data_IF_342342967315
#
_entry.id   IF_342342967315
#
_cell.length_a   1.000
_cell.length_b   1.000
_cell.length_c   1.000
_cell.angle_alpha   90.00
_cell.angle_beta   90.00
_cell.angle_gamma   90.00
#
_symmetry.space_group_name_H-M   'P 1'
#
loop_
_entity.id
_entity.type
_entity.pdbx_description
1 polymer ?
#
# COMPACT_ATOMS: atom_id res chain seq x y z
N UNK A 1 -22.33 -18.38 69.08
CA UNK A 1 -22.08 -17.70 70.35
C UNK A 1 -20.74 -16.79 70.22
N UNK A 2 -20.99 -15.36 70.23
CA UNK A 2 -19.84 -14.75 70.91
C UNK A 2 -19.14 -14.66 71.84
N UNK A 3 -17.89 -14.62 72.20
CA UNK A 3 -17.87 -12.61 72.36
C UNK A 3 -15.94 -12.80 72.42
N UNK A 4 -15.94 -10.93 72.00
CA UNK A 4 -14.92 -9.90 71.83
C UNK A 4 -13.87 -10.67 72.79
N UNK A 5 -12.66 -9.64 72.74
CA UNK A 5 -11.73 -9.37 73.55
C UNK A 5 -10.70 -8.18 73.31
N UNK A 6 -10.29 -7.45 73.27
CA UNK A 6 -9.04 -6.48 72.86
C UNK A 6 -9.09 -5.32 74.00
N UNK A 7 -7.86 -5.67 74.42
CA UNK A 7 -7.19 -4.44 75.41
C UNK A 7 -6.13 -3.75 74.91
N UNK A 8 -6.12 -2.38 74.34
CA UNK A 8 -5.87 -1.44 75.09
C UNK A 8 -4.30 -1.24 75.72
N UNK A 9 -3.90 -0.26 75.30
CA UNK A 9 -2.19 0.51 75.88
C UNK A 9 -2.50 2.00 75.98
N UNK A 10 -3.30 2.29 77.07
CA UNK A 10 -2.95 3.41 77.96
C UNK A 10 -1.70 3.94 77.85
N UNK A 11 -1.54 5.71 77.88
CA UNK A 11 -1.74 6.93 78.60
C UNK A 11 -1.10 8.18 77.88
N UNK A 12 -1.28 8.60 77.52
CA UNK A 12 -0.84 10.71 78.01
C UNK A 12 -0.99 11.40 76.89
N UNK A 13 -2.62 12.40 77.41
CA UNK A 13 -2.50 13.64 76.50
C UNK A 13 -2.50 14.25 77.77
N UNK A 14 -1.75 15.88 77.24
CA UNK A 14 -1.86 16.35 77.95
C UNK A 14 -2.61 17.61 77.45
N UNK A 15 -3.72 18.65 78.60
CA UNK A 15 -5.06 19.19 78.29
C UNK A 15 -4.68 20.46 76.92
N UNK A 16 -5.61 20.96 77.14
CA UNK A 16 -6.59 22.00 75.97
C UNK A 16 -5.91 23.10 76.79
N UNK A 17 -5.56 24.25 76.24
CA UNK A 17 -5.85 25.87 76.56
C UNK A 17 -6.10 26.57 75.14
N UNK A 18 -7.33 27.04 75.76
CA UNK A 18 -8.37 27.56 74.74
C UNK A 18 -7.56 28.65 74.64
N UNK A 19 -7.80 29.02 73.17
CA UNK A 19 -7.17 30.64 72.66
C UNK A 19 -8.23 30.63 71.61
N UNK A 20 -9.36 31.31 71.53
CA UNK A 20 -9.89 32.36 70.09
C UNK A 20 -10.51 31.73 68.57
N UNK A 21 -11.45 30.97 68.43
CA UNK A 21 -11.77 31.08 67.28
C UNK A 21 -12.07 32.26 66.28
N UNK A 22 -10.92 32.07 65.42
CA UNK A 22 -10.81 33.46 64.49
C UNK A 22 -11.62 33.05 63.56
N UNK A 23 -12.91 33.44 62.66
CA UNK A 23 -13.23 32.73 61.79
C UNK A 23 -13.16 33.23 60.40
N UNK A 24 -12.06 33.63 60.12
CA UNK A 24 -11.00 34.16 58.80
C UNK A 24 -10.15 33.91 58.85
N UNK A 25 -9.88 32.29 58.06
CA UNK A 25 -9.09 32.12 57.26
C UNK A 25 -9.25 31.88 55.81
N UNK A 26 -9.33 32.80 54.53
CA UNK A 26 -9.86 32.72 53.11
C UNK A 26 -8.45 31.67 52.91
N UNK A 27 -9.73 30.65 52.12
CA UNK A 27 -9.26 29.85 51.47
C UNK A 27 -8.30 30.94 50.16
N UNK A 28 -7.24 30.66 50.08
CA UNK A 28 -6.26 31.36 48.93
C UNK A 28 -6.09 30.77 47.44
N UNK A 29 -5.70 29.07 48.19
CA UNK A 29 -5.62 28.31 46.92
C UNK A 29 -6.90 27.96 45.44
N UNK A 30 -7.72 28.27 45.94
CA UNK A 30 -9.46 27.86 44.87
C UNK A 30 -9.19 29.18 43.95
N UNK A 31 -8.82 30.64 44.47
CA UNK A 31 -9.37 31.85 43.85
C UNK A 31 -7.94 31.88 42.55
N UNK A 32 -6.47 31.67 42.86
CA UNK A 32 -5.69 31.79 42.11
C UNK A 32 -5.95 31.24 40.99
N UNK A 33 -6.63 29.68 40.67
CA UNK A 33 -6.77 28.57 39.76
C UNK A 33 -7.56 29.15 38.79
N UNK A 34 -9.03 29.75 39.64
CA UNK A 34 -9.79 29.94 39.04
C UNK A 34 -9.29 31.77 38.06
N UNK A 35 -8.32 32.44 38.70
CA UNK A 35 -8.22 33.23 38.19
C UNK A 35 -7.10 33.57 37.16
N UNK A 36 -6.57 32.50 36.98
CA UNK A 36 -5.65 31.95 35.96
C UNK A 36 -6.17 31.62 34.87
N UNK A 37 -7.30 30.87 35.10
CA UNK A 37 -8.06 29.96 33.93
C UNK A 37 -8.88 30.92 33.36
N UNK A 38 -9.73 31.48 34.49
CA UNK A 38 -9.93 32.99 33.68
C UNK A 38 -9.74 34.20 32.90
N UNK A 39 -8.24 34.54 33.45
CA UNK A 39 -7.39 35.27 33.05
C UNK A 39 -7.09 34.15 31.43
N UNK A 40 -6.34 32.93 31.53
CA UNK A 40 -6.60 32.28 30.27
C UNK A 40 -7.32 32.42 28.96
N UNK A 41 -8.58 32.39 29.72
CA UNK A 41 -10.10 32.34 28.90
C UNK A 41 -10.06 33.78 28.52
N UNK A 42 -9.39 34.74 29.19
CA UNK A 42 -9.61 36.33 28.15
C UNK A 42 -8.42 36.51 27.65
N UNK A 43 -7.22 35.76 27.73
CA UNK A 43 -6.30 36.01 26.63
C UNK A 43 -6.13 34.95 25.39
N UNK A 44 -6.96 33.92 25.43
CA UNK A 44 -7.26 33.11 24.53
C UNK A 44 -8.35 33.51 23.53
N UNK A 45 -7.87 34.19 22.32
CA UNK A 45 -8.54 34.43 21.13
C UNK A 45 -9.15 33.35 20.44
N UNK A 46 -10.70 33.28 20.30
CA UNK A 46 -11.17 32.41 19.84
C UNK A 46 -10.61 31.86 18.84
N UNK A 47 -10.61 30.52 18.04
CA UNK A 47 -9.53 30.08 17.23
C UNK A 47 -10.23 30.42 16.02
N UNK A 48 -9.61 31.51 15.23
CA UNK A 48 -10.00 32.55 14.29
C UNK A 48 -10.03 31.05 13.30
N UNK A 49 -11.08 30.84 12.48
CA UNK A 49 -11.48 30.30 11.46
C UNK A 49 -10.18 30.15 10.30
N UNK A 50 -9.26 31.15 10.13
CA UNK A 50 -7.87 30.78 9.94
C UNK A 50 -7.13 29.77 10.55
N UNK A 51 -6.84 30.08 11.74
CA UNK A 51 -6.16 29.05 12.45
C UNK A 51 -6.68 27.78 12.84
N UNK A 52 -7.67 27.77 12.43
CA UNK A 52 -8.12 26.45 12.67
C UNK A 52 -8.26 25.77 11.41
N UNK A 53 -8.61 26.32 10.34
CA UNK A 53 -8.01 25.65 9.19
C UNK A 53 -6.52 25.80 8.93
N UNK A 54 -5.69 26.62 9.32
CA UNK A 54 -4.25 26.03 9.09
C UNK A 54 -3.84 25.10 10.17
N UNK A 55 -4.29 24.97 11.17
CA UNK A 55 -4.10 23.26 11.99
C UNK A 55 -4.65 21.98 11.31
N UNK A 56 -5.96 22.35 11.02
CA UNK A 56 -6.32 21.27 10.26
C UNK A 56 -5.66 21.00 9.10
N UNK A 57 -5.34 22.07 8.42
CA UNK A 57 -4.14 21.70 7.36
C UNK A 57 -3.03 21.03 7.29
N UNK A 58 -2.23 21.24 8.42
CA UNK A 58 -0.95 21.12 8.84
C UNK A 58 -1.29 19.68 10.08
N UNK A 59 -1.99 19.00 10.56
CA UNK A 59 -2.96 17.93 10.73
C UNK A 59 -2.97 17.22 9.54
N UNK A 60 -3.47 17.32 8.38
CA UNK A 60 -4.07 16.53 7.47
C UNK A 60 -2.34 15.98 6.51
N UNK A 61 -1.83 17.35 6.47
CA UNK A 61 -0.41 16.94 6.03
C UNK A 61 0.51 16.03 6.91
N UNK A 62 0.80 16.21 7.79
CA UNK A 62 1.59 15.18 8.77
C UNK A 62 0.82 13.79 8.31
N UNK A 63 -0.39 13.32 8.35
CA UNK A 63 -0.97 12.22 8.37
C UNK A 63 -0.93 11.76 7.15
N UNK A 64 -1.19 12.83 6.09
CA UNK A 64 -0.83 12.16 4.78
C UNK A 64 0.65 11.36 4.61
N UNK A 65 1.56 12.25 4.91
CA UNK A 65 2.85 12.37 5.11
C UNK A 65 3.65 10.72 5.79
N UNK A 66 2.07 10.29 6.87
CA UNK A 66 2.97 9.09 7.79
C UNK A 66 2.40 8.14 7.11
N UNK A 67 1.01 8.09 6.32
CA UNK A 67 0.76 7.50 5.91
C UNK A 67 1.40 7.09 4.24
N UNK A 68 1.89 7.93 3.40
CA UNK A 68 2.76 7.85 2.66
C UNK A 68 4.11 6.98 3.11
N UNK A 69 4.62 7.04 4.26
CA UNK A 69 5.99 6.53 4.32
C UNK A 69 5.39 4.88 4.83
N UNK A 70 4.14 4.71 5.54
CA UNK A 70 3.80 3.15 6.02
C UNK A 70 4.03 2.78 4.66
N UNK A 71 2.89 3.25 3.43
CA UNK A 71 3.00 2.96 2.06
C UNK A 71 4.28 2.07 1.69
N UNK A 72 5.62 3.35 1.69
CA UNK A 72 6.77 3.33 1.26
C UNK A 72 7.36 2.03 1.65
N UNK A 73 7.33 1.66 3.60
CA UNK A 73 7.97 0.34 3.76
C UNK A 73 7.10 -0.93 3.60
N UNK A 74 5.68 -0.70 3.32
CA UNK A 74 5.13 -1.95 2.80
C UNK A 74 5.22 -2.19 1.37
N UNK A 75 5.76 -1.28 0.42
CA UNK A 75 5.75 -1.59 -0.80
C UNK A 75 7.02 -2.49 -0.55
N UNK A 76 8.35 -1.73 0.03
CA UNK A 76 9.50 -2.49 -0.27
C UNK A 76 9.82 -3.45 0.40
N UNK A 77 8.48 -3.99 1.08
CA UNK A 77 8.29 -5.91 1.53
C UNK A 77 7.93 -6.12 0.69
N UNK A 78 6.86 -6.08 0.01
CA UNK A 78 6.30 -6.54 -1.49
C UNK A 78 7.41 -6.99 -2.44
N UNK A 79 8.78 -5.98 -2.65
CA UNK A 79 9.51 -6.05 -3.55
C UNK A 79 10.10 -7.11 -2.82
N UNK A 80 10.17 -7.11 -1.96
CA UNK A 80 11.50 -8.61 -1.37
C UNK A 80 10.79 -9.88 -1.15
N UNK A 81 9.37 -9.69 -1.04
CA UNK A 81 8.46 -10.86 -1.14
C UNK A 81 9.06 -11.19 -2.33
N UNK A 82 8.26 -10.16 -3.45
CA UNK A 82 8.37 -10.81 -5.00
C UNK A 82 9.79 -11.54 -5.23
N UNK A 83 10.74 -10.80 -5.05
CA UNK A 83 12.15 -11.17 -5.50
C UNK A 83 12.67 -12.92 -4.65
N UNK A 84 11.71 -13.43 -3.38
CA UNK A 84 12.06 -14.03 -2.45
C UNK A 84 11.20 -15.32 -3.73
N UNK A 85 9.84 -15.08 -4.11
CA UNK A 85 8.97 -15.94 -5.06
C UNK A 85 9.72 -16.29 -6.39
N UNK A 86 10.10 -15.45 -6.86
CA UNK A 86 11.17 -15.60 -7.88
C UNK A 86 12.14 -16.19 -7.77
N UNK A 87 13.08 -16.17 -6.82
CA UNK A 87 14.07 -17.07 -6.58
C UNK A 87 13.55 -18.65 -6.66
N UNK A 88 12.21 -18.69 -5.69
CA UNK A 88 12.15 -20.17 -5.33
C UNK A 88 11.40 -20.81 -6.99
N UNK A 89 10.77 -19.62 -7.18
CA UNK A 89 10.53 -19.95 -8.83
C UNK A 89 11.26 -20.78 -9.96
N UNK A 90 12.39 -19.50 -9.94
CA UNK A 90 13.29 -20.47 -10.84
C UNK A 90 14.13 -21.37 -10.28
N UNK A 91 14.09 -21.66 -8.89
CA UNK A 91 14.70 -23.18 -8.22
C UNK A 91 13.99 -24.12 -8.48
N UNK A 92 12.23 -23.73 -8.07
CA UNK A 92 11.48 -24.76 -8.33
C UNK A 92 11.13 -25.26 -10.18
N UNK A 93 11.39 -24.47 -10.93
CA UNK A 93 11.55 -24.52 -12.29
C UNK A 93 12.67 -26.16 -12.47
N UNK A 94 13.43 -25.26 -12.05
CA UNK A 94 15.16 -26.37 -12.66
C UNK A 94 14.81 -27.77 -11.98
N UNK A 95 13.95 -27.58 -10.60
CA UNK A 95 14.14 -29.35 -10.38
C UNK A 95 12.47 -29.86 -10.91
N UNK A 96 11.91 -29.39 -11.34
CA UNK A 96 11.14 -29.78 -12.46
C UNK A 96 10.98 -30.51 -13.38
N UNK A 97 11.89 -30.15 -14.15
CA UNK A 97 12.74 -30.38 -15.30
C UNK A 97 11.78 -30.23 -16.39
N UNK A 98 11.37 -31.06 -17.62
CA UNK A 98 10.65 -31.51 -18.86
C UNK A 98 9.22 -31.47 -18.04
N UNK A 99 8.70 -31.48 -16.85
CA UNK A 99 7.32 -31.44 -16.37
C UNK A 99 6.96 -30.35 -15.44
N UNK A 100 8.02 -29.37 -15.94
CA UNK A 100 7.41 -27.88 -15.52
C UNK A 100 5.73 -27.34 -15.77
N UNK A 101 5.31 -27.75 -16.70
CA UNK A 101 4.31 -27.09 -16.59
C UNK A 101 2.98 -27.95 -16.22
N UNK A 102 3.08 -28.87 -15.41
CA UNK A 102 2.54 -29.97 -15.01
C UNK A 102 2.38 -29.57 -13.08
N UNK A 103 3.53 -29.29 -12.76
CA UNK A 103 4.12 -29.03 -11.66
C UNK A 103 3.18 -27.70 -10.63
N UNK A 104 2.39 -28.52 -9.64
CA UNK A 104 1.34 -27.64 -9.12
C UNK A 104 1.93 -26.14 -8.37
N UNK A 105 3.14 -27.11 -7.83
CA UNK A 105 3.62 -26.22 -7.10
C UNK A 105 4.38 -24.90 -7.61
N UNK A 106 4.76 -25.54 -8.85
CA UNK A 106 5.34 -24.32 -9.65
C UNK A 106 4.25 -22.84 -10.28
N UNK A 107 3.09 -23.39 -10.58
CA UNK A 107 1.38 -22.87 -10.64
C UNK A 107 1.59 -21.90 -9.33
N UNK A 108 1.21 -22.80 -8.49
CA UNK A 108 1.13 -21.92 -6.73
C UNK A 108 2.14 -20.95 -6.88
N UNK A 109 3.53 -21.45 -6.61
CA UNK A 109 4.32 -19.92 -6.84
C UNK A 109 4.17 -18.84 -7.83
N UNK A 110 3.71 -19.20 -8.82
CA UNK A 110 3.24 -18.07 -10.12
C UNK A 110 2.39 -17.27 -9.85
N UNK A 111 1.31 -18.00 -9.40
CA UNK A 111 -0.11 -17.57 -8.45
C UNK A 111 0.12 -16.51 -7.56
N UNK A 112 0.82 -16.71 -7.01
CA UNK A 112 1.82 -15.83 -5.60
C UNK A 112 2.28 -14.40 -6.09
N UNK A 113 3.07 -14.89 -7.32
CA UNK A 113 3.80 -13.94 -7.93
C UNK A 113 3.16 -12.51 -8.58
N UNK A 114 2.07 -13.66 -9.16
CA UNK A 114 1.01 -12.61 -10.05
C UNK A 114 0.47 -11.75 -9.04
N UNK A 115 0.01 -12.42 -7.78
CA UNK A 115 -1.24 -11.58 -6.73
C UNK A 115 0.21 -10.37 -5.99
N UNK A 116 1.34 -10.43 -5.24
CA UNK A 116 2.17 -9.85 -5.21
C UNK A 116 2.27 -8.49 -5.72
N UNK A 117 2.48 -8.33 -6.79
CA UNK A 117 2.30 -7.70 -8.73
C UNK A 117 1.00 -6.63 -8.42
N UNK A 118 -0.38 -7.43 -8.32
CA UNK A 118 -1.24 -7.05 -7.95
C UNK A 118 -1.36 -5.92 -7.04
N UNK A 119 -0.83 -6.35 -5.87
CA UNK A 119 -0.90 -5.67 -4.61
C UNK A 119 -0.08 -4.57 -4.57
N UNK A 120 1.19 -4.90 -4.97
CA UNK A 120 2.05 -3.42 -5.00
C UNK A 120 1.41 -2.38 -6.03
N UNK A 121 0.96 -2.71 -7.10
CA UNK A 121 -0.06 -1.43 -8.46
C UNK A 121 -1.07 -1.10 -7.34
N UNK A 122 -1.79 -1.85 -6.62
CA UNK A 122 -3.23 -1.07 -5.85
C UNK A 122 -2.39 0.04 -4.91
N UNK A 123 -1.30 -0.25 -4.35
CA UNK A 123 -0.38 0.36 -3.05
C UNK A 123 0.18 1.40 -3.96
N UNK A 124 0.61 1.60 -4.93
CA UNK A 124 1.16 2.29 -5.78
C UNK A 124 -0.20 3.72 -6.25
N UNK A 125 -1.10 3.06 -6.51
CA UNK A 125 -2.19 3.99 -6.86
C UNK A 125 -2.70 4.38 -5.69
N UNK A 126 -3.19 3.31 -4.56
CA UNK A 126 -2.93 4.16 -3.24
C UNK A 126 -2.61 5.20 -2.75
N UNK A 127 -1.10 4.95 -2.78
CA UNK A 127 -0.07 6.03 -2.42
C UNK A 127 -0.52 7.47 -3.00
N UNK A 128 -0.91 7.63 -4.57
CA UNK A 128 -0.66 8.49 -5.42
C UNK A 128 -2.29 9.00 -4.81
N UNK A 129 -2.82 8.30 -4.37
CA UNK A 129 -4.00 8.97 -3.86
C UNK A 129 -4.21 9.70 -2.80
N UNK A 130 -3.76 9.21 -2.14
CA UNK A 130 -3.22 9.97 -0.39
C UNK A 130 -2.84 11.14 -1.25
N UNK A 131 -1.51 10.85 -1.73
CA UNK A 131 -0.92 12.33 -1.79
C UNK A 131 -2.04 13.61 -2.33
N UNK A 132 -2.69 13.09 -4.04
CA UNK A 132 -3.93 13.85 -4.17
C UNK A 132 -4.76 14.67 -2.88
N UNK A 133 -4.96 13.66 -2.01
CA UNK A 133 -6.25 14.01 -0.83
C UNK A 133 -5.35 15.16 -0.12
N UNK A 134 -4.14 14.87 0.06
CA UNK A 134 -3.14 15.49 0.65
C UNK A 134 -3.30 17.17 -0.19
N UNK A 135 -2.64 17.12 -1.61
CA UNK A 135 -2.90 18.00 -2.37
C UNK A 135 -4.09 18.95 -2.07
N UNK A 136 -5.40 18.10 -2.73
CA UNK A 136 -6.65 19.05 -2.37
C UNK A 136 -6.99 19.36 -0.64
N UNK A 137 -7.12 19.33 0.08
CA UNK A 137 -6.81 19.90 1.71
C UNK A 137 -6.01 20.75 1.84
N UNK A 138 -4.66 20.64 1.13
CA UNK A 138 -3.77 22.28 0.99
C UNK A 138 -4.06 23.23 0.28
N UNK A 139 -5.53 22.76 -1.08
CA UNK A 139 -5.93 23.87 -1.82
C UNK A 139 -6.89 24.26 -0.96
N UNK A 140 -8.07 23.46 -0.61
CA UNK A 140 -9.06 24.11 0.17
C UNK A 140 -8.71 24.89 1.25
N UNK A 141 -7.76 24.60 2.51
CA UNK A 141 -6.92 25.28 3.30
C UNK A 141 -6.78 26.88 2.34
N UNK A 142 -5.95 26.73 1.59
CA UNK A 142 -5.66 28.03 0.86
C UNK A 142 -6.52 28.51 0.79
N UNK A 143 -7.92 28.05 -0.15
CA UNK A 143 -9.06 28.52 -0.33
C UNK A 143 -9.74 29.72 0.90
N UNK A 144 -9.86 28.71 1.71
CA UNK A 144 -10.71 29.26 3.37
C UNK A 144 -9.65 30.29 3.50
N UNK A 145 -8.35 30.70 3.97
CA UNK A 145 -7.42 31.76 3.83
C UNK A 145 -7.79 32.44 3.00
N UNK A 146 -7.53 32.65 1.92
CA UNK A 146 -8.34 33.84 1.07
C UNK A 146 -9.64 34.16 1.22
N UNK A 147 -10.10 33.47 1.03
CA UNK A 147 -11.86 33.52 1.82
C UNK A 147 -12.00 34.61 3.00
N UNK A 148 -11.48 33.83 3.96
CA UNK A 148 -11.38 35.07 5.21
C UNK A 148 -10.69 36.52 5.14
N UNK A 149 -9.68 36.00 4.36
CA UNK A 149 -8.88 37.90 3.98
C UNK A 149 -9.70 38.96 3.23
N UNK A 150 -10.04 37.86 1.78
CA UNK A 150 -11.24 38.48 0.72
C UNK A 150 -12.30 39.05 1.51
N UNK A 151 -13.00 38.41 2.97
CA UNK A 151 -13.91 38.67 4.21
C UNK A 151 -13.71 39.99 4.83
N UNK A 152 -12.05 39.76 5.47
CA UNK A 152 -12.03 41.16 6.17
C UNK A 152 -11.59 41.93 5.19
N UNK A 153 -11.16 41.91 4.14
CA UNK A 153 -11.08 43.29 2.78
C UNK A 153 -12.23 43.68 2.39
N UNK A 154 -13.44 42.66 2.54
CA UNK A 154 -14.72 43.22 1.77
C UNK A 154 -15.19 44.11 3.16
N UNK A 155 -15.30 43.39 4.17
CA UNK A 155 -15.87 44.13 5.49
C UNK A 155 -15.43 45.43 5.47
N UNK A 156 -14.30 45.84 4.94
CA UNK A 156 -13.53 47.20 5.00
C UNK A 156 -13.43 47.56 3.51
N UNK A 157 -14.68 46.98 2.34
CA UNK A 157 -14.60 47.34 0.77
C UNK A 157 -15.92 47.11 0.49
N UNK A 158 -17.18 47.45 0.81
CA UNK A 158 -18.48 46.86 0.98
C UNK A 158 -19.07 46.45 -0.28
N UNK A 159 -19.22 45.14 -0.44
CA UNK A 159 -20.33 44.42 -1.58
C UNK A 159 -20.25 44.46 -2.66
N UNK A 160 -19.98 43.66 -3.50
CA UNK A 160 -20.11 42.85 -4.63
C UNK A 160 -19.84 41.94 -5.69
N UNK A 161 -18.53 41.35 -4.82
CA UNK A 161 -17.80 40.74 -5.77
C UNK A 161 -17.23 38.95 -5.40
N UNK A 162 -17.37 39.25 -3.60
CA UNK A 162 -17.38 37.93 -3.06
C UNK A 162 -18.20 36.56 -3.46
N UNK A 163 -19.17 36.60 -3.60
CA UNK A 163 -20.19 35.52 -4.27
C UNK A 163 -19.90 34.60 -5.73
N UNK A 164 -18.76 35.18 -6.96
CA UNK A 164 -18.43 33.85 -7.83
C UNK A 164 -17.62 33.07 -7.57
N UNK A 165 -16.41 33.62 -6.64
CA UNK A 165 -15.58 32.56 -5.75
C UNK A 165 -15.60 31.40 -5.02
N UNK A 166 -16.88 31.84 -3.90
CA UNK A 166 -17.80 30.74 -3.27
C UNK A 166 -18.28 29.81 -3.59
N UNK A 167 -18.93 29.92 -5.24
CA UNK A 167 -20.08 29.35 -6.25
C UNK A 167 -19.01 28.29 -6.60
N UNK A 168 -18.13 28.88 -6.81
CA UNK A 168 -17.02 28.10 -7.74
C UNK A 168 -16.35 26.80 -7.00
N UNK A 169 -16.10 27.40 -5.70
CA UNK A 169 -15.61 26.49 -4.68
C UNK A 169 -16.39 25.40 -4.26
N UNK A 170 -17.85 25.75 -3.99
CA UNK A 170 -18.22 24.84 -3.68
C UNK A 170 -19.07 23.83 -4.92
N UNK A 171 -18.79 24.00 -6.11
CA UNK A 171 -18.62 23.00 -7.31
C UNK A 171 -17.80 22.07 -7.59
N UNK A 172 -16.82 22.78 -7.36
CA UNK A 172 -15.32 21.84 -6.91
C UNK A 172 -15.47 21.06 -5.81
N UNK A 173 -16.09 21.34 -4.63
CA UNK A 173 -16.59 20.66 -3.85
C UNK A 173 -16.96 19.27 -3.93
N UNK A 174 -18.63 19.27 -4.74
CA UNK A 174 -19.72 18.40 -5.42
C UNK A 174 -18.50 17.62 -6.46
N UNK A 175 -17.80 18.25 -7.23
CA UNK A 175 -17.20 17.21 -8.35
C UNK A 175 -16.19 16.67 -7.33
N UNK A 176 -15.52 16.83 -6.69
CA UNK A 176 -14.89 16.64 -5.39
C UNK A 176 -15.32 15.09 -4.83
N UNK A 177 -16.38 15.45 -4.14
CA UNK A 177 -17.62 14.13 -3.54
C UNK A 177 -18.19 13.31 -4.55
N UNK A 178 -17.76 14.14 -5.93
CA UNK A 178 -18.47 12.91 -6.89
C UNK A 178 -17.48 11.93 -7.29
N UNK A 179 -16.19 12.29 -7.18
CA UNK A 179 -15.12 11.55 -7.52
C UNK A 179 -14.96 10.96 -6.93
N UNK A 180 -14.85 11.48 -5.70
CA UNK A 180 -14.58 10.13 -4.48
C UNK A 180 -15.93 9.69 -4.20
N UNK A 181 -16.52 9.26 -4.31
CA UNK A 181 -17.57 8.70 -4.33
C UNK A 181 -18.07 7.48 -6.00
N UNK A 182 -17.12 7.78 -6.55
CA UNK A 182 -16.78 7.19 -8.12
C UNK A 182 -15.84 6.55 -7.93
N UNK A 183 -14.92 7.15 -6.92
CA UNK A 183 -13.59 6.02 -6.40
C UNK A 183 -13.71 5.37 -5.62
N UNK A 184 -14.68 5.42 -4.46
CA UNK A 184 -14.98 4.59 -3.29
C UNK A 184 -15.69 3.37 -4.45
N UNK A 185 -16.34 3.72 -5.41
CA UNK A 185 -17.44 2.77 -5.97
C UNK A 185 -16.20 1.90 -6.78
N UNK A 186 -14.91 2.70 -7.40
CA UNK A 186 -13.88 1.69 -8.34
C UNK A 186 -13.27 1.09 -7.60
N UNK A 187 -13.03 1.37 -5.96
CA UNK A 187 -12.08 0.63 -5.30
C UNK A 187 -13.06 -0.51 -4.65
N UNK A 188 -14.27 -0.44 -4.68
CA UNK A 188 -15.62 -1.97 -4.44
C UNK A 188 -15.19 -2.59 -5.69
N UNK A 189 -15.35 -2.06 -6.07
CA UNK A 189 -15.57 -2.74 -7.86
C UNK A 189 -14.26 -3.62 -8.00
N UNK A 190 -13.17 -2.66 -7.56
CA UNK A 190 -11.55 -3.19 -7.89
C UNK A 190 -11.28 -4.02 -6.90
N UNK A 191 -11.89 -4.10 -5.77
CA UNK A 191 -11.80 -5.03 -4.65
C UNK A 191 -12.63 -6.23 -4.77
N UNK A 192 -14.23 -6.16 -5.10
CA UNK A 192 -14.69 -6.96 -5.33
C UNK A 192 -14.09 -7.99 -6.97
N UNK A 193 -14.22 -7.29 -8.00
CA UNK A 193 -13.13 -7.45 -9.52
C UNK A 193 -11.23 -8.34 -8.88
N UNK A 194 -10.92 -8.19 -7.79
CA UNK A 194 -9.94 -8.38 -6.93
C UNK A 194 -10.04 -9.66 -6.19
N UNK A 195 -11.12 -9.84 -5.73
CA UNK A 195 -11.59 -11.23 -5.25
C UNK A 195 -11.96 -12.35 -5.72
N UNK A 196 -12.76 -11.83 -7.06
CA UNK A 196 -13.30 -12.38 -8.13
C UNK A 196 -11.80 -12.82 -9.22
N UNK A 197 -11.01 -11.90 -8.83
CA UNK A 197 -9.72 -12.48 -10.16
C UNK A 197 -9.15 -13.53 -9.41
N UNK A 198 -8.77 -12.93 -8.00
CA UNK A 198 -8.68 -14.13 -6.99
C UNK A 198 -8.73 -15.59 -7.00
N UNK A 199 -9.89 -15.55 -7.64
CA UNK A 199 -10.64 -16.90 -7.91
C UNK A 199 -10.81 -17.36 -9.09
N UNK A 200 -10.84 -16.30 -10.12
CA UNK A 200 -11.22 -16.26 -11.59
C UNK A 200 -10.08 -16.99 -12.36
N UNK A 201 -10.10 -17.49 -13.23
CA UNK A 201 -9.65 -18.34 -14.89
C UNK A 201 -8.21 -17.10 -15.03
N UNK A 202 -8.31 -15.83 -14.98
CA UNK A 202 -7.62 -15.43 -15.31
C UNK A 202 -6.13 -14.68 -14.89
N UNK A 203 -6.49 -14.83 -13.34
CA UNK A 203 -5.13 -14.93 -12.80
C UNK A 203 -4.23 -16.44 -13.01
N UNK A 204 -4.82 -17.39 -12.92
CA UNK A 204 -4.56 -18.64 -13.38
C UNK A 204 -3.50 -18.44 -15.00
N UNK A 205 -4.51 -18.09 -15.70
CA UNK A 205 -3.67 -17.78 -17.41
C UNK A 205 -2.77 -17.10 -17.07
N UNK A 206 -2.47 -15.79 -16.75
CA UNK A 206 -1.42 -14.73 -16.18
C UNK A 206 -0.45 -15.64 -15.65
N UNK A 207 -0.52 -16.62 -14.53
CA UNK A 207 0.12 -17.47 -13.93
C UNK A 207 0.78 -18.07 -15.01
N UNK A 208 0.19 -19.15 -15.29
CA UNK A 208 0.18 -20.34 -16.06
C UNK A 208 1.42 -19.62 -17.42
N UNK A 209 1.12 -18.19 -18.18
CA UNK A 209 1.56 -17.53 -18.92
C UNK A 209 3.36 -17.43 -18.24
N UNK A 210 2.94 -16.84 -16.83
CA UNK A 210 4.49 -16.25 -16.06
C UNK A 210 5.69 -17.88 -15.90
N UNK A 211 4.61 -18.75 -16.02
CA UNK A 211 5.42 -20.37 -15.69
C UNK A 211 6.03 -20.52 -16.42
N UNK A 212 5.25 -20.37 -17.90
CA UNK A 212 5.72 -21.00 -19.17
C UNK A 212 7.52 -19.44 -19.35
N UNK A 213 6.97 -18.32 -19.36
CA UNK A 213 7.83 -17.60 -19.33
C UNK A 213 9.21 -17.92 -18.98
N UNK A 214 9.37 -18.52 -17.52
CA UNK A 214 10.02 -18.53 -16.61
C UNK A 214 10.62 -19.99 -16.89
N UNK A 215 10.16 -20.82 -17.39
CA UNK A 215 10.76 -22.66 -18.03
C UNK A 215 11.49 -22.10 -18.91
N UNK A 216 11.17 -21.07 -20.36
CA UNK A 216 11.55 -20.35 -21.47
C UNK A 216 13.00 -20.16 -20.87
N UNK A 217 12.81 -18.98 -19.99
CA UNK A 217 14.38 -18.28 -19.86
C UNK A 217 15.17 -19.23 -19.03
N UNK A 218 14.82 -20.40 -18.30
CA UNK A 218 15.60 -21.72 -17.75
C UNK A 218 16.15 -22.61 -19.06
N UNK A 219 15.85 -22.35 -19.88
CA UNK A 219 16.02 -23.20 -21.44
C UNK A 219 15.85 -24.73 -20.82
N UNK A 220 14.46 -24.90 -19.81
CA UNK A 220 14.04 -26.14 -19.75
C UNK A 220 13.07 -26.68 -21.22
N UNK A 221 12.72 -26.41 -21.80
CA UNK A 221 12.00 -26.03 -22.87
C UNK A 221 13.03 -26.66 -24.11
N UNK A 222 14.18 -26.37 -24.23
CA UNK A 222 15.00 -26.84 -25.24
C UNK A 222 15.70 -27.70 -25.44
N UNK A 223 15.73 -28.46 -23.99
CA UNK A 223 16.34 -29.87 -23.44
C UNK A 223 14.72 -31.07 -24.37
N UNK A 224 13.98 -30.48 -24.22
CA UNK A 224 12.83 -31.10 -24.39
C UNK A 224 12.33 -31.35 -26.29
N UNK A 225 12.82 -29.99 -27.13
CA UNK A 225 12.95 -30.15 -28.11
C UNK A 225 14.25 -30.67 -28.73
N UNK A 226 15.60 -30.29 -27.81
CA UNK A 226 16.77 -31.24 -28.54
C UNK A 226 17.19 -32.71 -28.21
N UNK A 227 15.96 -33.70 -26.95
CA UNK A 227 16.07 -34.75 -27.05
C UNK A 227 15.42 -35.49 -27.99
N UNK A 228 14.71 -34.87 -28.93
CA UNK A 228 13.89 -35.18 -30.24
C UNK A 228 14.60 -35.30 -31.41
N UNK A 229 15.99 -34.48 -31.23
CA UNK A 229 16.61 -34.17 -32.19
C UNK A 229 17.85 -34.91 -31.92
N UNK A 230 17.55 -36.34 -32.51
CA UNK A 230 18.94 -36.98 -33.05
C UNK A 230 19.35 -36.37 -33.30
N UNK A 231 21.25 -36.48 -33.11
CA UNK A 231 22.08 -35.98 -33.77
C UNK A 231 22.32 -35.20 -35.18
N UNK A 232 22.26 -34.67 -35.94
CA UNK A 232 22.81 -34.16 -37.28
C UNK A 232 23.51 -35.43 -37.93
N UNK A 233 24.25 -35.61 -37.42
CA UNK A 233 25.61 -36.65 -37.34
C UNK A 233 24.68 -38.46 -38.17
N UNK A 234 23.60 -39.19 -37.35
CA UNK A 234 22.54 -40.08 -38.07
C UNK A 234 22.22 -39.61 -39.54
N UNK A 235 21.51 -38.23 -39.84
CA UNK A 235 20.95 -38.33 -41.41
C UNK A 235 21.74 -37.78 -42.13
N UNK A 236 22.68 -37.14 -41.83
CA UNK A 236 23.90 -37.06 -43.04
C UNK A 236 24.60 -38.24 -43.10
N UNK A 237 25.16 -39.25 -42.08
CA UNK A 237 25.34 -40.30 -42.55
C UNK A 237 24.70 -41.45 -43.63
N UNK A 238 23.57 -41.23 -43.30
CA UNK A 238 22.25 -42.01 -44.03
C UNK A 238 22.77 -41.45 -45.27
N UNK A 239 22.66 -40.32 -45.50
CA UNK A 239 22.41 -39.48 -46.97
C UNK A 239 23.68 -39.94 -47.44
N UNK A 240 24.49 -40.09 -47.12
CA UNK A 240 25.73 -40.29 -47.53
C UNK A 240 25.99 -42.05 -48.04
N UNK A 241 25.62 -42.81 -47.11
CA UNK A 241 25.38 -43.98 -47.45
C UNK A 241 24.36 -44.33 -48.62
N UNK A 242 23.29 -43.80 -48.41
CA UNK A 242 22.22 -43.76 -49.75
C UNK A 242 23.01 -43.68 -51.23
N UNK A 243 23.71 -42.41 -51.06
CA UNK A 243 24.16 -41.47 -52.50
C UNK A 243 25.43 -42.58 -52.47
N UNK A 244 26.31 -42.96 -51.65
CA UNK A 244 27.31 -44.32 -51.82
C UNK A 244 26.41 -45.39 -52.94
N UNK A 245 25.59 -46.00 -52.25
CA UNK A 245 25.23 -47.29 -52.69
C UNK A 245 24.60 -47.02 -54.37
N UNK A 246 23.72 -45.97 -54.52
CA UNK A 246 23.25 -45.46 -55.79
C UNK A 246 24.49 -44.87 -56.94
N UNK A 247 25.54 -44.50 -56.32
CA UNK A 247 26.68 -44.39 -57.62
C UNK A 247 27.54 -46.03 -57.83
N UNK A 248 27.42 -46.43 -56.63
CA UNK A 248 28.32 -47.97 -56.62
C UNK A 248 28.06 -48.65 -57.68
N UNK A 249 26.61 -49.22 -58.23
CA UNK A 249 26.68 -49.86 -59.49
C UNK A 249 27.58 -48.93 -60.95
N UNK A 250 27.12 -47.48 -61.57
CA UNK A 250 28.04 -47.01 -62.73
C UNK A 250 29.41 -47.11 -61.94
N UNK A 251 30.15 -47.03 -61.04
CA UNK A 251 31.60 -46.87 -60.95
C UNK A 251 32.03 -48.23 -60.95
N UNK A 252 31.29 -49.77 -60.49
CA UNK A 252 31.58 -50.99 -61.37
C UNK A 252 30.97 -50.95 -62.92
N UNK A 253 30.43 -50.46 -63.71
CA UNK A 253 30.30 -50.41 -64.85
C UNK A 253 31.30 -49.93 -65.51
N UNK A 254 31.71 -48.92 -64.74
CA UNK A 254 32.90 -47.82 -65.75
C UNK A 254 34.25 -48.72 -65.53
N UNK A 255 34.47 -49.36 -63.96
CA UNK A 255 35.70 -50.49 -63.75
C UNK A 255 35.69 -51.31 -64.87
N UNK A 256 34.24 -52.38 -65.11
CA UNK A 256 34.17 -53.84 -66.17
C UNK A 256 35.04 -52.81 -67.59
N UNK A 257 34.48 -51.87 -67.82
CA UNK A 257 34.79 -51.20 -69.09
C UNK A 257 36.18 -51.20 -69.70
N UNK A 258 37.18 -51.40 -68.36
CA UNK A 258 38.58 -50.88 -68.64
C UNK A 258 39.51 -52.13 -68.07
N UNK A 259 39.06 -52.98 -68.09
CA UNK A 259 39.64 -54.84 -68.31
C UNK A 259 38.92 -55.77 -69.30
#
# INVERSE_FOLDING_TARGET
MFPNLTRSRTIRRPLQQTASSNPFSYSSNERESKVTETMKSWFEKKPTAKDAARKAKRQTQREVRSSQREMERESRELDRLEKQIMLELKQRAKKAGNNGSKDTALTALAKQLVQVRQQREKLQATKAHIGAVGMHASSMASQVAAASAIGSVTQAMGTANGAMDAKETMKIMQEFQRENERMEVKQEMMDDALIDAFDNDEVTEEADQVTQQVLAELGVEMDSKMVGLDAPSQKLQQQEQEALEDALPDLKARLNALG
#
